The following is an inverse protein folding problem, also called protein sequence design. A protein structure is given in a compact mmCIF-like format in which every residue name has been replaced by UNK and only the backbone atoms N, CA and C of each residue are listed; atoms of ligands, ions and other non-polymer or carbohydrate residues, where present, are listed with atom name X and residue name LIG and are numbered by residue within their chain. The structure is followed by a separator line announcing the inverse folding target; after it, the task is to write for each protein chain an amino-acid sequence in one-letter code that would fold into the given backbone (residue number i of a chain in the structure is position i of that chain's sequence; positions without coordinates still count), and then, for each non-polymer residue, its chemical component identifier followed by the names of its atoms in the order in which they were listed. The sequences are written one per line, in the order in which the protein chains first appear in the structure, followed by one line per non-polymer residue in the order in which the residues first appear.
data_IF_854863328230
#
_entry.id   IF_854863328230
#
_cell.length_a   1.000
_cell.length_b   1.000
_cell.length_c   1.000
_cell.angle_alpha   90.00
_cell.angle_beta   90.00
_cell.angle_gamma   90.00
#
_symmetry.space_group_name_H-M   'P 1'
#
loop_
_entity.id
_entity.type
_entity.pdbx_description
1 polymer ?
#
# COMPACT_ATOMS: atom_id res chain seq x y z
N UNK A 1 21.35 7.00 -4.10
CA UNK A 1 20.68 5.71 -3.73
C UNK A 1 22.04 4.65 -3.87
N UNK A 2 21.63 3.62 -2.52
CA UNK A 2 22.61 2.85 -2.93
C UNK A 2 21.96 1.34 -3.25
N UNK A 3 22.21 0.33 -4.55
CA UNK A 3 21.60 -0.40 -4.77
C UNK A 3 22.98 -1.91 -4.31
N UNK A 4 22.41 -2.68 -3.99
CA UNK A 4 22.73 -4.07 -3.62
C UNK A 4 21.85 -4.91 -3.86
N UNK A 5 22.25 -6.16 -4.07
CA UNK A 5 21.79 -7.70 -4.03
C UNK A 5 21.69 -8.12 -2.72
N UNK A 6 20.77 -8.82 -2.20
CA UNK A 6 20.66 -9.72 -1.09
C UNK A 6 19.32 -10.92 -1.29
N UNK A 7 19.61 -11.81 -0.69
CA UNK A 7 18.52 -12.49 -0.38
C UNK A 7 17.68 -12.39 0.66
N UNK A 8 15.92 -12.65 0.23
CA UNK A 8 15.15 -12.15 1.10
C UNK A 8 15.57 -12.25 2.79
N UNK A 9 16.18 -13.51 2.97
CA UNK A 9 16.03 -14.13 4.06
C UNK A 9 17.35 -13.25 4.91
N UNK A 10 18.37 -12.85 3.94
CA UNK A 10 19.32 -12.24 4.71
C UNK A 10 18.80 -10.34 5.43
N UNK A 11 18.02 -10.14 4.15
CA UNK A 11 16.92 -8.90 4.96
C UNK A 11 16.45 -9.02 6.26
N UNK A 12 15.73 -9.94 6.25
CA UNK A 12 15.23 -10.46 7.25
C UNK A 12 15.39 -10.73 8.35
N UNK A 13 17.34 -11.79 8.23
CA UNK A 13 17.76 -11.74 9.37
C UNK A 13 18.40 -10.73 10.24
N UNK A 14 18.08 -9.52 9.79
CA UNK A 14 19.34 -8.39 10.72
C UNK A 14 18.74 -8.15 11.93
N UNK A 15 19.04 -8.35 12.66
CA UNK A 15 18.53 -8.77 14.31
C UNK A 15 18.16 -7.05 14.79
N UNK A 16 18.62 -5.92 14.12
CA UNK A 16 18.40 -4.69 14.62
C UNK A 16 17.66 -3.80 13.87
N UNK A 17 17.15 -4.31 12.34
CA UNK A 17 16.35 -4.11 11.37
C UNK A 17 14.59 -4.23 11.55
N UNK A 18 14.18 -3.10 11.89
CA UNK A 18 12.38 -3.28 11.07
C UNK A 18 11.82 -2.98 9.99
N UNK A 19 11.12 -3.75 9.54
CA UNK A 19 10.47 -3.27 7.84
C UNK A 19 8.81 -2.66 9.15
N UNK A 20 8.79 -1.37 7.83
CA UNK A 20 7.26 -0.74 8.25
C UNK A 20 7.05 -0.87 6.86
N UNK A 21 5.89 -1.12 6.37
CA UNK A 21 4.85 -0.22 5.12
C UNK A 21 3.82 0.40 5.79
N UNK A 22 3.85 1.73 4.67
CA UNK A 22 3.53 3.28 5.33
C UNK A 22 1.75 2.80 5.24
N UNK A 23 1.15 3.83 5.83
CA UNK A 23 -0.24 3.76 5.53
C UNK A 23 -0.45 4.13 4.66
N UNK A 24 0.12 5.30 3.95
CA UNK A 24 -0.62 5.57 2.14
C UNK A 24 -0.39 4.69 1.58
N UNK A 25 0.65 3.33 1.61
CA UNK A 25 0.34 2.05 0.75
C UNK A 25 -0.43 1.35 0.55
N UNK A 26 -1.03 0.92 0.03
CA UNK A 26 -2.41 0.04 -0.61
C UNK A 26 -2.15 -0.97 0.70
N UNK A 27 -3.57 -1.63 0.72
CA UNK A 27 -3.60 -2.68 1.85
C UNK A 27 -3.07 -4.15 0.78
N UNK A 28 -2.54 -4.97 1.59
CA UNK A 28 -2.22 -6.38 1.06
C UNK A 28 -3.35 -6.69 -0.05
N UNK A 29 -2.54 -7.25 -0.92
CA UNK A 29 -3.34 -7.30 -2.30
C UNK A 29 -3.21 -8.84 -3.00
N UNK A 30 -2.22 -9.35 -2.84
CA UNK A 30 -2.04 -10.55 -3.30
C UNK A 30 -3.06 -11.69 -2.82
N UNK A 31 -3.35 -12.65 -3.55
CA UNK A 31 -4.47 -13.49 -3.71
C UNK A 31 -4.17 -15.25 -3.35
N UNK A 32 -4.28 -15.95 -3.76
CA UNK A 32 -4.02 -17.32 -3.53
C UNK A 32 -3.57 -17.71 -4.94
N UNK A 33 -3.63 -16.79 -6.09
CA UNK A 33 -2.80 -17.59 -7.18
C UNK A 33 -1.42 -16.89 -6.42
N UNK A 34 -1.19 -16.05 -6.45
CA UNK A 34 0.27 -15.11 -6.68
C UNK A 34 1.10 -15.86 -5.82
N UNK A 35 0.60 -16.56 -3.81
CA UNK A 35 0.89 -17.19 -3.49
C UNK A 35 1.39 -18.76 -3.94
N UNK A 36 0.52 -18.95 -5.03
CA UNK A 36 0.57 -20.26 -5.38
C UNK A 36 2.15 -20.01 -6.39
N UNK A 37 1.91 -19.24 -7.37
CA UNK A 37 3.24 -18.71 -8.12
C UNK A 37 4.59 -18.79 -7.67
N UNK A 38 4.82 -18.10 -6.14
CA UNK A 38 5.58 -17.98 -5.48
C UNK A 38 6.01 -19.30 -4.65
N UNK A 39 5.09 -20.15 -4.67
CA UNK A 39 5.58 -21.42 -3.93
C UNK A 39 6.28 -21.99 -4.91
N UNK A 40 5.44 -22.54 -6.28
CA UNK A 40 5.83 -22.94 -7.08
C UNK A 40 6.90 -23.11 -8.04
N UNK A 41 7.65 -21.31 -8.13
CA UNK A 41 8.71 -20.78 -8.43
C UNK A 41 9.61 -21.33 -7.24
N UNK A 42 9.48 -21.43 -5.67
CA UNK A 42 10.54 -21.14 -5.31
C UNK A 42 11.21 -22.95 -4.86
N UNK A 43 9.97 -23.64 -5.05
CA UNK A 43 9.94 -25.29 -5.28
C UNK A 43 10.60 -25.63 -6.37
N UNK A 44 10.56 -25.05 -6.88
CA UNK A 44 11.15 -25.46 -8.69
C UNK A 44 12.86 -25.15 -8.68
N UNK A 45 13.10 -23.93 -8.33
CA UNK A 45 14.49 -23.15 -8.01
C UNK A 45 15.47 -24.06 -7.45
N UNK A 46 14.75 -24.31 -5.71
CA UNK A 46 15.42 -24.88 -5.11
C UNK A 46 15.50 -26.82 -5.53
N UNK A 47 14.72 -27.32 -6.43
CA UNK A 47 14.85 -28.82 -6.94
C UNK A 47 16.17 -28.38 -7.93
N UNK A 48 16.23 -27.29 -8.98
CA UNK A 48 17.12 -27.19 -9.76
C UNK A 48 18.71 -26.40 -9.27
N UNK A 49 18.47 -26.16 -8.28
CA UNK A 49 19.73 -25.54 -7.29
C UNK A 49 20.40 -24.37 -7.97
N UNK A 50 19.25 -23.52 -8.33
CA UNK A 50 19.00 -21.90 -8.49
C UNK A 50 18.45 -21.15 -8.13
N UNK A 51 19.19 -20.09 -8.35
CA UNK A 51 18.57 -18.51 -7.67
C UNK A 51 17.03 -18.12 -7.89
N UNK A 52 16.47 -17.86 -7.03
CA UNK A 52 15.10 -17.11 -7.86
C UNK A 52 14.84 -15.64 -7.41
N UNK A 53 14.92 -15.01 -8.85
CA UNK A 53 14.91 -13.16 -9.02
C UNK A 53 13.09 -13.24 -8.21
N UNK A 54 13.23 -12.24 -7.24
CA UNK A 54 11.90 -11.89 -6.31
C UNK A 54 11.66 -10.52 -6.88
N UNK A 55 12.72 -9.80 -7.79
CA UNK A 55 11.99 -8.45 -8.19
C UNK A 55 13.22 -7.70 -7.23
N UNK A 56 12.68 -6.11 -7.46
CA UNK A 56 13.48 -4.94 -6.85
C UNK A 56 12.57 -4.98 -5.71
N UNK A 57 13.55 -4.36 -4.40
CA UNK A 57 13.23 -3.88 -3.15
C UNK A 57 13.46 -2.59 -2.79
N UNK A 58 12.48 -1.39 -2.61
CA UNK A 58 12.73 -0.27 -2.68
C UNK A 58 12.56 0.11 -1.54
N UNK A 59 13.44 0.86 -0.26
CA UNK A 59 12.96 1.39 0.85
C UNK A 59 14.22 2.76 1.62
N UNK A 60 13.11 3.30 2.49
CA UNK A 60 14.05 4.48 3.01
C UNK A 60 14.09 3.87 4.48
N UNK A 61 15.35 4.00 4.91
CA UNK A 61 15.75 4.13 5.96
C UNK A 61 15.90 5.31 7.24
N UNK A 62 15.51 5.07 8.69
CA UNK A 62 15.25 5.99 9.46
C UNK A 62 15.60 5.74 10.53
N UNK A 63 16.37 6.25 11.45
CA UNK A 63 16.92 5.83 12.70
C UNK A 63 15.99 5.90 14.00
N UNK A 64 15.83 4.90 14.84
CA UNK A 64 14.59 4.85 16.15
C UNK A 64 15.99 4.99 17.05
N UNK A 65 14.88 5.58 18.47
CA UNK A 65 15.31 6.00 19.42
C UNK A 65 16.72 4.95 20.09
N UNK A 66 15.75 3.82 19.85
CA UNK A 66 16.37 2.81 20.41
C UNK A 66 18.05 2.28 19.76
N UNK A 67 18.64 2.85 18.66
CA UNK A 67 19.57 2.63 18.27
C UNK A 67 19.33 1.42 17.25
N UNK A 68 18.01 0.97 16.43
CA UNK A 68 17.27 -0.22 15.82
C UNK A 68 17.46 0.47 14.32
N UNK A 69 17.60 0.25 13.56
CA UNK A 69 17.19 1.22 11.69
C UNK A 69 15.54 0.84 11.69
N UNK A 70 14.91 1.72 10.96
CA UNK A 70 13.35 1.24 10.58
C UNK A 70 13.76 1.59 8.97
N UNK A 71 13.25 0.71 8.31
CA UNK A 71 13.25 0.49 6.91
C UNK A 71 11.77 0.45 6.57
N UNK A 72 11.95 1.79 6.24
CA UNK A 72 10.01 2.34 5.68
C UNK A 72 9.74 1.69 3.95
N UNK A 73 9.19 0.83 3.69
CA UNK A 73 9.55 0.30 2.31
C UNK A 73 8.38 0.92 1.48
N UNK A 74 9.07 1.09 0.17
CA UNK A 74 8.64 2.04 -0.78
C UNK A 74 8.17 1.20 -2.00
N UNK A 75 8.57 0.46 -2.31
CA UNK A 75 7.71 -0.69 -2.57
C UNK A 75 8.66 -2.24 -2.65
N UNK A 76 8.08 -3.50 -2.86
CA UNK A 76 8.27 -4.47 -2.86
C UNK A 76 7.43 -5.08 -1.89
N UNK A 77 6.35 -4.68 -0.98
CA UNK A 77 5.62 -4.91 0.34
C UNK A 77 4.75 -5.87 -0.09
N UNK A 78 4.02 -6.16 -0.85
CA UNK A 78 3.47 -7.38 -1.53
C UNK A 78 4.36 -9.01 -1.24
N UNK A 79 5.56 -8.87 -1.96
CA UNK A 79 6.43 -10.44 -1.35
C UNK A 79 7.03 -10.42 -0.42
N UNK A 80 7.62 -9.23 0.58
CA UNK A 80 8.31 -9.58 2.00
C UNK A 80 7.14 -9.63 2.75
N UNK A 81 5.72 -9.28 2.71
CA UNK A 81 4.69 -9.87 3.51
C UNK A 81 4.15 -11.48 3.44
N UNK A 82 3.79 -11.53 2.10
CA UNK A 82 4.00 -12.68 1.70
C UNK A 82 5.18 -14.25 1.61
N UNK A 83 6.38 -13.76 1.79
CA UNK A 83 7.54 -14.36 2.27
C UNK A 83 7.61 -14.97 3.76
N UNK A 84 7.46 -13.49 4.44
CA UNK A 84 7.00 -13.61 5.96
C UNK A 84 5.79 -14.56 6.33
N UNK A 85 4.73 -14.34 5.44
CA UNK A 85 3.37 -15.56 5.76
C UNK A 85 3.68 -17.00 5.17
N UNK A 86 4.48 -17.13 4.20
CA UNK A 86 4.93 -18.49 3.90
C UNK A 86 6.18 -19.08 5.19
N UNK A 87 7.17 -18.12 5.73
CA UNK A 87 8.05 -18.57 7.18
C UNK A 87 7.00 -19.28 8.58
N UNK A 88 6.24 -17.95 8.52
CA UNK A 88 5.43 -18.76 9.56
C UNK A 88 4.68 -19.83 9.48
N UNK A 89 3.92 -20.01 8.18
CA UNK A 89 3.24 -21.47 8.05
C UNK A 89 4.49 -21.82 7.80
N UNK A 90 5.50 -22.46 7.59
CA UNK A 90 6.47 -23.01 7.58
C UNK A 90 6.40 -23.83 8.69
N UNK A 91 7.25 -22.54 9.41
CA UNK A 91 7.55 -22.46 11.28
C UNK A 91 6.45 -23.28 12.46
N UNK A 92 4.94 -22.95 11.57
CA UNK A 92 3.70 -23.60 12.48
C UNK A 92 3.87 -25.33 12.09
N UNK A 93 3.88 -25.42 10.51
CA UNK A 93 4.10 -27.00 10.63
C UNK A 93 4.94 -27.48 10.87
N UNK A 94 6.68 -26.50 11.07
CA UNK A 94 7.33 -28.09 11.82
C UNK A 94 6.79 -27.98 13.22
N UNK A 95 6.49 -27.46 13.76
CA UNK A 95 5.92 -27.03 15.03
C UNK A 95 5.04 -28.42 15.46
N UNK A 96 3.96 -28.67 14.38
CA UNK A 96 2.94 -29.39 14.20
C UNK A 96 3.38 -31.28 14.50
N UNK A 97 4.33 -31.01 13.56
CA UNK A 97 5.45 -32.79 13.61
C UNK A 97 6.26 -32.86 14.29
N UNK A 98 6.00 -32.28 15.94
CA UNK A 98 7.47 -32.81 17.14
C UNK A 98 8.65 -32.22 17.21
N UNK A 99 9.05 -30.83 15.82
CA UNK A 99 9.97 -30.24 16.24
C UNK A 99 11.24 -30.86 15.53
N UNK A 100 11.23 -32.18 15.01
CA UNK A 100 12.61 -33.05 14.79
C UNK A 100 12.64 -31.94 13.32
N UNK A 101 14.31 -30.94 14.01
CA UNK A 101 15.13 -30.57 12.72
C UNK A 101 15.34 -31.79 11.81
N UNK A 102 15.01 -31.37 10.16
CA UNK A 102 15.81 -32.22 9.80
C UNK A 102 17.26 -31.85 9.39
N UNK A 103 18.23 -32.52 9.03
CA UNK A 103 19.59 -31.68 8.88
C UNK A 103 19.93 -30.45 7.67
N UNK A 104 18.49 -29.94 7.13
CA UNK A 104 18.36 -29.23 5.87
C UNK A 104 17.39 -27.97 6.43
N UNK A 105 16.40 -28.59 7.12
CA UNK A 105 15.39 -27.27 7.84
C UNK A 105 15.62 -26.39 9.14
N UNK A 106 15.87 -25.25 9.15
CA UNK A 106 15.91 -24.92 10.68
C UNK A 106 14.56 -24.89 11.63
N UNK A 107 14.84 -25.37 13.02
CA UNK A 107 13.80 -25.47 13.63
C UNK A 107 12.55 -23.97 13.61
N UNK A 108 11.31 -24.59 14.07
CA UNK A 108 10.35 -23.74 13.78
C UNK A 108 11.07 -22.32 14.81
N UNK A 109 11.46 -22.43 16.12
CA UNK A 109 11.64 -21.29 16.85
C UNK A 109 13.10 -20.20 16.29
N UNK A 110 13.66 -21.19 15.68
CA UNK A 110 14.87 -20.09 14.78
C UNK A 110 14.46 -19.69 13.36
N UNK A 111 13.36 -20.37 12.67
CA UNK A 111 12.56 -19.58 12.07
C UNK A 111 11.81 -18.60 12.21
N UNK A 112 11.00 -18.76 13.62
CA UNK A 112 10.72 -17.45 13.93
C UNK A 112 11.47 -16.23 14.23
N UNK A 113 12.74 -16.34 15.24
CA UNK A 113 13.19 -15.60 15.67
C UNK A 113 14.58 -14.88 15.01
N UNK A 114 14.67 -15.58 13.74
CA UNK A 114 15.79 -15.02 12.97
C UNK A 114 15.08 -13.93 11.52
N UNK A 115 13.91 -14.41 11.48
CA UNK A 115 12.98 -14.23 10.54
C UNK A 115 12.07 -13.07 10.46
N UNK A 116 10.74 -13.61 11.88
CA UNK A 116 9.59 -12.80 11.98
C UNK A 116 9.88 -11.88 12.99
N UNK A 117 10.35 -12.29 13.76
CA UNK A 117 9.90 -11.39 15.24
C UNK A 117 11.61 -10.53 15.83
N UNK A 118 11.19 -9.51 16.30
CA UNK A 118 12.30 -8.67 16.82
C UNK A 118 12.23 -8.97 18.41
N UNK A 119 13.53 -9.13 19.24
CA UNK A 119 14.06 -9.42 19.96
C UNK A 119 14.48 -8.05 20.81
N UNK A 120 13.95 -7.35 22.04
CA UNK A 120 14.27 -6.45 22.48
C UNK A 120 14.14 -6.69 24.14
N UNK A 121 15.14 -6.47 25.12
CA UNK A 121 14.71 -7.04 26.02
C UNK A 121 13.90 -6.21 27.01
N UNK A 122 14.03 -4.51 26.43
CA UNK A 122 12.97 -3.78 27.03
C UNK A 122 12.16 -3.45 26.56
N UNK A 123 11.43 -4.17 25.51
CA UNK A 123 10.07 -4.09 24.64
C UNK A 123 9.28 -5.33 24.79
N UNK A 124 8.18 -5.53 24.45
CA UNK A 124 7.06 -6.77 24.40
C UNK A 124 7.90 -7.04 22.62
N UNK A 125 7.60 -8.33 22.75
CA UNK A 125 7.83 -9.08 20.81
C UNK A 125 7.27 -8.28 20.34
N UNK A 126 7.83 -8.31 19.03
CA UNK A 126 7.56 -7.49 18.21
C UNK A 126 7.63 -8.19 16.92
N UNK A 127 6.77 -8.34 15.39
CA UNK A 127 7.09 -8.45 14.34
C UNK A 127 8.22 -7.74 14.03
N UNK A 128 9.05 -8.37 12.71
CA UNK A 128 9.53 -7.28 12.13
C UNK A 128 9.34 -6.99 10.93
N UNK A 129 8.28 -7.04 10.70
CA UNK A 129 7.52 -6.38 9.55
C UNK A 129 6.30 -5.79 10.19
N UNK A 130 6.12 -4.59 9.92
CA UNK A 130 4.82 -3.82 10.60
C UNK A 130 4.16 -3.72 9.07
N UNK A 131 2.77 -4.14 9.50
CA UNK A 131 2.05 -4.38 7.84
C UNK A 131 1.43 -3.29 7.95
N UNK A 132 0.68 -2.78 7.02
CA UNK A 132 -0.29 -2.07 6.55
C UNK A 132 -1.00 -1.83 7.53
N UNK A 133 -2.42 -0.88 7.90
CA UNK A 133 -3.16 -0.83 9.23
C UNK A 133 -4.05 -2.03 9.06
N UNK A 134 -5.11 -1.74 8.31
CA UNK A 134 -5.56 -2.94 7.66
C UNK A 134 -5.64 -4.45 7.83
N UNK A 135 -4.09 -4.46 7.88
CA UNK A 135 -3.67 -5.70 7.93
C UNK A 135 -2.47 -6.17 8.91
N UNK A 136 -1.65 -5.41 9.80
CA UNK A 136 -1.11 -5.10 10.70
C UNK A 136 -1.49 -6.36 11.73
N UNK A 137 -2.74 -6.22 12.45
CA UNK A 137 -3.34 -6.77 13.10
C UNK A 137 -3.27 -8.60 13.15
N UNK A 138 -3.47 -8.75 11.69
CA UNK A 138 -3.48 -10.32 11.39
C UNK A 138 -2.36 -10.79 11.44
N UNK A 139 -1.54 -10.41 10.46
CA UNK A 139 0.13 -10.45 9.89
C UNK A 139 0.79 -10.45 11.50
N UNK A 140 1.01 -9.96 12.38
CA UNK A 140 1.30 -9.33 14.16
C UNK A 140 0.96 -11.05 14.98
N UNK A 141 -0.42 -11.17 14.60
CA UNK A 141 -0.99 -11.64 15.22
C UNK A 141 -0.51 -14.03 14.45
N UNK A 142 -0.25 -14.04 13.92
CA UNK A 142 0.49 -15.10 13.17
C UNK A 142 1.92 -15.18 12.87
N UNK A 143 2.53 -14.01 13.15
CA UNK A 143 3.66 -13.63 13.11
C UNK A 143 4.60 -14.08 14.80
N UNK A 144 4.01 -13.40 15.09
CA UNK A 144 3.60 -13.86 17.04
C UNK A 144 3.27 -15.33 17.92
N UNK A 145 2.06 -15.58 16.94
CA UNK A 145 1.50 -17.04 17.03
C UNK A 145 0.29 -16.16 18.68
N UNK A 146 0.50 -15.05 18.26
CA UNK A 146 -0.76 -14.62 19.02
C UNK A 146 -2.42 -15.18 18.69
N UNK A 147 -3.57 -14.77 19.26
CA UNK A 147 -5.09 -15.50 19.10
C UNK A 147 -5.25 -13.84 17.76
N UNK A 148 -5.81 -14.34 16.87
CA UNK A 148 -6.59 -13.69 16.34
C UNK A 148 -7.50 -12.48 16.08
N UNK A 149 -6.82 -11.23 15.84
CA UNK A 149 -7.93 -10.31 16.17
C UNK A 149 -9.66 -10.51 15.61
N UNK A 150 -10.52 -10.18 16.17
CA UNK A 150 -11.91 -10.02 15.62
C UNK A 150 -12.49 -10.13 14.72
N UNK A 151 -11.76 -8.83 13.86
CA UNK A 151 -12.14 -8.68 12.62
C UNK A 151 -10.86 -9.09 11.66
N UNK A 152 -10.08 -10.36 11.68
CA UNK A 152 -9.14 -10.27 10.96
C UNK A 152 -9.32 -10.28 9.44
N UNK A 153 -7.71 -9.60 8.47
CA UNK A 153 -8.02 -9.49 7.56
C UNK A 153 -7.69 -10.53 6.50
N UNK A 154 -8.91 -10.75 5.79
CA UNK A 154 -9.42 -11.61 5.10
C UNK A 154 -8.16 -12.27 3.82
N UNK A 155 -7.54 -11.44 3.17
CA UNK A 155 -6.75 -11.57 2.15
C UNK A 155 -5.12 -12.27 2.72
N UNK A 156 -4.81 -11.59 4.14
CA UNK A 156 -3.75 -12.42 4.49
C UNK A 156 -4.19 -13.43 5.02
N UNK A 157 -5.72 -14.13 5.56
CA UNK A 157 -5.78 -15.00 5.85
C UNK A 157 -5.57 -16.53 5.16
N UNK A 158 -6.16 -15.60 3.93
CA UNK A 158 -6.65 -16.69 2.77
C UNK A 158 -4.82 -17.33 1.88
N UNK A 159 -4.10 -16.39 2.21
CA UNK A 159 -2.74 -16.77 1.66
C UNK A 159 -2.20 -17.62 2.34
N UNK A 160 -2.40 -17.23 3.80
CA UNK A 160 -1.53 -17.83 5.08
C UNK A 160 -2.02 -19.16 5.06
N UNK A 161 -3.45 -19.41 5.30
CA UNK A 161 -4.14 -20.84 4.93
C UNK A 161 -3.71 -21.73 3.86
N UNK A 162 -3.75 -20.99 2.30
CA UNK A 162 -3.19 -21.63 1.54
C UNK A 162 -1.84 -22.18 1.76
N UNK A 163 -1.10 -21.74 2.54
CA UNK A 163 0.72 -21.96 2.48
C UNK A 163 0.45 -23.11 3.86
N UNK A 164 -0.39 -23.26 4.66
CA UNK A 164 -0.70 -24.23 5.92
C UNK A 164 -1.07 -25.59 5.00
N UNK A 165 -1.86 -25.35 4.04
CA UNK A 165 -2.91 -26.21 3.18
C UNK A 165 -1.40 -26.63 2.26
N UNK A 166 -0.90 -26.36 1.66
CA UNK A 166 0.14 -26.69 0.86
C UNK A 166 1.60 -27.88 0.93
N UNK A 167 1.88 -27.14 2.56
CA UNK A 167 2.61 -27.09 3.29
C UNK A 167 2.38 -28.76 3.90
N UNK A 168 1.37 -29.35 4.27
CA UNK A 168 0.69 -30.41 4.65
C UNK A 168 0.59 -31.50 3.30
N UNK A 169 0.59 -30.84 2.60
CA UNK A 169 0.75 -32.02 0.99
C UNK A 169 2.18 -32.92 0.71
N UNK A 170 2.26 -34.54 0.95
CA UNK A 170 3.27 -34.71 1.12
C UNK A 170 3.95 -35.06 -0.62
N UNK A 171 3.10 -34.36 -1.67
CA UNK A 171 4.17 -34.54 -3.03
C UNK A 171 4.77 -33.11 -3.11
N UNK A 172 4.82 -32.28 -1.66
CA UNK A 172 5.70 -30.95 -1.78
C UNK A 172 7.02 -31.18 -1.06
N UNK A 173 7.81 -31.31 -1.69
CA UNK A 173 9.64 -31.19 -1.03
C UNK A 173 9.60 -30.15 0.14
N UNK A 174 9.93 -30.04 0.88
CA UNK A 174 10.14 -28.82 2.29
C UNK A 174 11.90 -28.42 1.64
N UNK A 175 12.46 -29.32 1.67
CA UNK A 175 13.74 -29.11 1.85
C UNK A 175 14.04 -28.38 0.18
N UNK A 176 13.30 -28.98 -0.61
CA UNK A 176 13.10 -27.92 -2.08
C UNK A 176 12.87 -26.90 -2.09
N UNK A 177 11.81 -26.20 -1.49
CA UNK A 177 10.90 -24.82 -0.95
C UNK A 177 12.17 -24.45 0.06
N UNK A 178 12.64 -25.06 1.14
CA UNK A 178 13.87 -23.90 1.91
C UNK A 178 14.78 -23.45 0.87
N UNK A 179 15.12 -24.38 0.06
CA UNK A 179 16.66 -24.46 -0.72
C UNK A 179 16.21 -23.05 -1.87
N UNK A 180 15.02 -22.96 -2.18
CA UNK A 180 14.63 -22.37 -3.15
C UNK A 180 14.62 -20.78 -2.56
N UNK A 181 13.93 -21.02 -1.27
CA UNK A 181 13.88 -19.72 -0.36
C UNK A 181 14.86 -19.00 -0.01
N UNK A 182 16.07 -19.54 0.31
CA UNK A 182 17.29 -19.20 0.81
C UNK A 182 18.27 -18.63 -0.28
N UNK A 183 18.12 -19.14 -1.96
CA UNK A 183 18.59 -18.77 -2.60
C UNK A 183 17.54 -17.53 -3.76
N UNK A 184 16.67 -17.44 -3.16
CA UNK A 184 15.99 -16.30 -3.54
C UNK A 184 16.07 -14.59 -3.21
N UNK A 185 16.52 -13.65 -4.08
CA UNK A 185 16.99 -12.62 -4.16
C UNK A 185 16.23 -11.50 -4.70
N UNK A 186 16.85 -10.38 -4.20
CA UNK A 186 15.72 -9.20 -4.59
C UNK A 186 17.09 -8.18 -5.00
N UNK A 187 17.03 -7.23 -6.06
CA UNK A 187 17.60 -5.90 -6.01
C UNK A 187 17.72 -5.34 -5.00
N UNK A 188 18.06 -4.76 -3.79
CA UNK A 188 17.92 -3.96 -2.87
C UNK A 188 18.24 -2.42 -3.05
N UNK A 189 17.30 -1.62 -3.56
CA UNK A 189 17.32 0.22 -3.18
C UNK A 189 16.95 0.70 -2.23
N UNK A 190 18.27 1.13 -1.21
CA UNK A 190 17.72 2.64 0.15
C UNK A 190 17.99 3.49 -1.17
N UNK A 191 17.19 4.32 -0.98
CA UNK A 191 16.70 5.59 -1.34
C UNK A 191 17.53 6.55 -0.19
N UNK A 192 18.11 7.80 -0.35
CA UNK A 192 18.41 8.41 0.48
C UNK A 192 17.57 9.67 0.42
N UNK A 193 17.78 11.18 1.17
CA UNK A 193 16.75 12.16 1.27
C UNK A 193 17.13 13.14 -0.06
N UNK A 194 18.27 12.92 -0.60
CA UNK A 194 18.44 13.40 -1.96
C UNK A 194 17.90 13.45 -3.60
N UNK A 195 17.56 11.45 -3.01
CA UNK A 195 16.39 11.07 -3.95
C UNK A 195 15.20 11.58 -4.07
N UNK A 196 14.93 11.82 -5.49
CA UNK A 196 13.64 12.18 -5.70
C UNK A 196 12.79 10.28 -5.27
N UNK A 197 12.55 10.13 -4.31
CA UNK A 197 11.34 8.99 -3.75
C UNK A 197 10.65 9.07 -4.44
N UNK A 198 9.81 9.49 -4.75
CA UNK A 198 8.79 9.80 -5.60
C UNK A 198 8.59 9.53 -7.47
N UNK A 199 9.63 9.61 -7.70
CA UNK A 199 9.94 9.42 -9.20
C UNK A 199 10.08 8.21 -9.58
N UNK A 200 11.33 7.39 -8.33
CA UNK A 200 11.72 5.82 -8.30
C UNK A 200 10.42 5.07 -7.91
N UNK A 201 9.59 5.41 -7.21
CA UNK A 201 8.46 4.81 -6.80
C UNK A 201 7.32 5.07 -7.97
N UNK A 202 7.07 5.63 -8.80
CA UNK A 202 6.66 5.41 -9.90
C UNK A 202 7.32 5.13 -11.38
N UNK A 203 7.96 5.02 -11.50
CA UNK A 203 9.16 4.10 -12.60
C UNK A 203 8.85 2.65 -11.72
N UNK A 204 9.05 2.21 -10.88
CA UNK A 204 8.58 0.95 -11.00
C UNK A 204 7.53 0.37 -10.76
N UNK A 205 6.43 1.29 -10.37
CA UNK A 205 4.91 0.47 -10.41
C UNK A 205 4.43 0.49 -11.59
N UNK A 206 5.46 1.21 -12.35
CA UNK A 206 4.85 0.96 -13.78
C UNK A 206 4.13 -0.43 -14.74
N UNK A 207 4.90 -1.32 -14.19
CA UNK A 207 4.98 -2.44 -14.62
C UNK A 207 4.87 -3.88 -13.34
N UNK A 208 4.06 -3.35 -12.66
CA UNK A 208 3.24 -4.07 -11.34
C UNK A 208 1.67 -4.18 -11.65
N UNK A 209 0.92 -4.95 -11.03
CA UNK A 209 -0.28 -4.27 -10.52
C UNK A 209 -0.86 -2.59 -11.34
N UNK A 210 -1.92 -2.17 -11.74
CA UNK A 210 -1.32 -0.73 -11.52
C UNK A 210 -2.07 -0.31 -10.84
N UNK A 211 -1.83 1.38 -10.40
CA UNK A 211 -2.24 1.62 -8.89
C UNK A 211 -3.47 2.83 -8.98
N UNK A 212 -4.44 2.81 -8.26
CA UNK A 212 -5.15 3.60 -8.83
C UNK A 212 -4.89 5.06 -8.90
N UNK A 213 -5.82 6.09 -8.96
CA UNK A 213 -5.68 7.23 -9.03
C UNK A 213 -5.45 7.51 -7.62
N UNK A 214 -6.34 7.14 -6.64
CA UNK A 214 -6.88 7.79 -5.22
C UNK A 214 -5.00 7.15 -4.61
N UNK A 215 -4.33 5.86 -5.07
CA UNK A 215 -3.59 5.45 -4.73
C UNK A 215 -2.02 6.65 -5.42
N UNK A 216 -2.36 6.73 -6.38
CA UNK A 216 -0.99 7.79 -6.77
C UNK A 216 -1.16 9.12 -5.92
N UNK A 217 -2.36 9.73 -5.72
CA UNK A 217 -2.33 11.24 -5.22
C UNK A 217 -1.98 10.76 -3.94
N UNK A 218 -2.61 10.07 -2.77
CA UNK A 218 -2.15 9.43 -1.62
C UNK A 218 -0.54 9.33 -1.36
N UNK A 219 -0.07 8.44 -2.52
CA UNK A 219 1.32 8.32 -2.08
C UNK A 219 1.95 9.80 -2.82
N UNK A 220 2.27 10.46 -3.78
CA UNK A 220 2.45 11.60 -3.95
C UNK A 220 2.81 12.48 -2.82
N UNK A 221 1.46 13.06 -1.88
CA UNK A 221 1.14 14.18 -0.94
C UNK A 221 1.97 13.20 0.31
N UNK A 222 1.98 11.68 0.54
CA UNK A 222 2.55 11.45 2.13
C UNK A 222 4.41 11.29 1.47
N UNK A 223 4.28 10.47 0.65
CA UNK A 223 5.82 9.82 0.31
C UNK A 223 6.62 10.50 0.97
N UNK A 224 7.05 11.96 0.62
CA UNK A 224 8.29 12.79 1.21
C UNK A 224 8.31 12.55 2.40
N UNK A 225 7.39 12.35 3.42
CA UNK A 225 7.26 13.02 5.06
C UNK A 225 8.16 11.85 5.78
N UNK A 226 8.50 12.51 7.31
CA UNK A 226 8.49 11.17 7.86
C UNK A 226 7.83 10.00 8.46
N UNK A 227 8.04 8.91 8.61
CA UNK A 227 6.93 8.08 9.29
C UNK A 227 5.52 8.30 10.00
N UNK A 228 6.23 9.09 11.03
CA UNK A 228 5.07 10.03 12.34
C UNK A 228 4.37 10.92 11.32
N UNK A 229 4.59 11.71 10.68
CA UNK A 229 3.78 12.53 9.50
C UNK A 229 3.39 12.11 8.85
N UNK A 230 3.69 11.18 7.66
CA UNK A 230 2.52 10.11 7.06
C UNK A 230 1.57 9.99 8.02
N UNK A 231 1.87 8.98 8.93
CA UNK A 231 0.62 8.58 9.96
C UNK A 231 -0.13 9.67 10.48
N UNK A 232 0.29 10.89 10.82
CA UNK A 232 -0.96 11.88 11.03
C UNK A 232 -1.49 12.28 10.30
N UNK A 233 -0.93 12.50 8.77
CA UNK A 233 -1.46 13.39 7.58
C UNK A 233 -2.24 12.33 7.17
N UNK A 234 -2.05 10.72 7.36
CA UNK A 234 -3.34 9.73 6.83
C UNK A 234 -4.51 9.54 7.71
N UNK A 235 -4.34 9.69 8.78
CA UNK A 235 -5.33 9.58 9.93
C UNK A 235 -6.16 10.70 9.67
N UNK A 236 -5.62 12.37 9.89
CA UNK A 236 -6.48 13.14 10.23
C UNK A 236 -6.96 13.55 8.40
N UNK A 237 -6.38 12.99 7.65
CA UNK A 237 -7.19 13.59 6.42
C UNK A 237 -7.85 12.49 5.29
N UNK A 238 -6.99 11.65 5.44
CA UNK A 238 -6.99 10.51 4.09
C UNK A 238 -7.80 9.47 4.54
N UNK A 239 -7.89 8.84 5.45
CA UNK A 239 -8.16 8.02 6.14
C UNK A 239 -10.25 8.14 6.26
N UNK A 240 -10.24 9.54 6.66
CA UNK A 240 -11.65 10.15 6.52
C UNK A 240 -12.16 10.00 4.89
N UNK A 241 -11.10 10.16 4.04
CA UNK A 241 -11.61 10.47 2.57
C UNK A 241 -11.99 9.21 2.11
N UNK A 242 -11.08 8.46 2.51
CA UNK A 242 -11.70 7.01 2.46
C UNK A 242 -12.49 6.62 2.66
N UNK A 243 -12.66 6.72 3.64
CA UNK A 243 -14.67 5.95 4.84
C UNK A 243 -15.81 7.00 4.24
N UNK A 244 -15.98 7.82 3.46
CA UNK A 244 -16.97 8.26 2.79
C UNK A 244 -17.13 7.50 1.95
N UNK A 245 -16.75 6.90 1.29
CA UNK A 245 -16.87 5.91 0.28
C UNK A 245 -16.69 4.27 0.27
N UNK A 246 -17.18 4.18 1.21
CA UNK A 246 -17.21 2.87 2.02
C UNK A 246 -19.04 2.26 2.31
N UNK A 247 -19.57 1.18 1.89
CA UNK A 247 -18.51 -0.33 1.41
C UNK A 247 -18.06 -0.37 0.39
N UNK A 248 -17.97 0.24 -0.50
CA UNK A 248 -17.79 0.18 -2.20
C UNK A 248 -15.94 -0.55 -1.60
N UNK A 249 -15.98 -1.91 -2.10
CA UNK A 249 -14.36 -2.59 -2.39
C UNK A 249 -13.44 -2.14 -3.07
N UNK A 250 -14.64 -1.35 -4.06
CA UNK A 250 -13.54 -0.66 -5.18
C UNK A 250 -13.19 0.93 -5.07
N UNK A 251 -11.71 1.49 -5.35
CA UNK A 251 -11.38 2.62 -5.08
C UNK A 251 -11.77 3.69 -6.10
N UNK A 252 -12.88 2.76 -7.03
CA UNK A 252 -13.56 3.81 -8.32
C UNK A 252 -14.39 4.81 -8.00
N UNK A 253 -15.33 4.88 -6.65
CA UNK A 253 -15.81 6.06 -6.63
C UNK A 253 -14.62 7.32 -6.13
N UNK A 254 -14.01 6.41 -5.38
CA UNK A 254 -12.90 8.02 -4.81
C UNK A 254 -12.04 8.16 -6.29
N UNK A 255 -11.79 7.31 -6.75
CA UNK A 255 -10.80 8.00 -7.97
C UNK A 255 -11.66 9.06 -9.05
N UNK A 256 -12.88 8.56 -8.70
CA UNK A 256 -14.37 9.47 -9.64
C UNK A 256 -14.19 10.87 -8.97
N UNK A 257 -14.34 10.95 -7.64
CA UNK A 257 -14.34 11.99 -7.29
C UNK A 257 -13.01 13.11 -6.68
N UNK A 258 -11.77 12.01 -7.08
CA UNK A 258 -10.08 12.77 -7.28
C UNK A 258 -10.21 13.49 -8.30
N UNK A 259 -10.73 12.47 -9.58
CA UNK A 259 -10.44 13.10 -11.09
C UNK A 259 -11.37 14.21 -11.78
N UNK A 260 -13.17 13.84 -11.18
CA UNK A 260 -13.48 15.31 -10.72
C UNK A 260 -13.27 16.72 -10.61
N UNK A 261 -12.88 16.59 -9.24
CA UNK A 261 -11.99 17.58 -8.55
C UNK A 261 -10.82 17.96 -9.17
N UNK A 262 -10.51 17.12 -9.71
CA UNK A 262 -8.82 17.42 -10.87
C UNK A 262 -9.38 18.45 -11.63
N UNK A 263 -10.44 17.89 -12.92
CA UNK A 263 -11.01 18.18 -13.76
C UNK A 263 -11.94 19.93 -13.58
N UNK A 264 -12.61 20.12 -12.73
CA UNK A 264 -12.99 21.27 -11.76
C UNK A 264 -11.89 21.95 -11.98
N UNK A 265 -10.93 21.75 -11.06
CA UNK A 265 -9.61 22.70 -10.25
C UNK A 265 -8.87 23.76 -11.67
N UNK A 266 -8.83 21.84 -12.93
CA UNK A 266 -8.02 22.65 -14.14
C UNK A 266 -8.90 22.36 -15.59
N UNK A 267 -10.28 23.39 -15.13
CA UNK A 267 -10.94 23.43 -16.97
C UNK A 267 -10.17 23.28 -17.74
N UNK A 268 -8.84 24.09 -17.87
CA UNK A 268 -8.64 24.17 -19.30
C UNK A 268 -7.74 22.94 -19.75
N UNK A 269 -7.06 22.27 -18.73
CA UNK A 269 -6.68 21.39 -18.92
C UNK A 269 -6.68 19.80 -19.26
N UNK A 270 -8.16 19.81 -19.10
CA UNK A 270 -9.43 18.47 -19.43
C UNK A 270 -8.55 17.08 -19.42
N UNK A 271 -8.31 16.85 -18.05
CA UNK A 271 -7.38 15.18 -17.95
C UNK A 271 -8.66 14.15 -18.44
N UNK A 272 -8.36 13.49 -19.74
CA UNK A 272 -9.30 12.48 -20.12
C UNK A 272 -8.78 11.02 -19.50
N UNK A 273 -7.58 10.83 -18.65
CA UNK A 273 -7.22 9.60 -17.86
C UNK A 273 -6.91 9.78 -16.38
N UNK A 274 -7.13 8.94 -15.60
CA UNK A 274 -6.17 8.53 -14.01
C UNK A 274 -4.88 9.51 -14.25
N UNK A 275 -4.26 8.69 -15.30
CA UNK A 275 -2.83 9.30 -15.22
C UNK A 275 -2.48 10.80 -15.40
N UNK A 276 -3.12 11.63 -16.48
CA UNK A 276 -3.53 12.37 -16.80
C UNK A 276 -3.71 13.46 -15.51
N UNK A 277 -4.59 13.34 -14.98
CA UNK A 277 -5.42 13.55 -14.22
C UNK A 277 -4.59 14.15 -12.85
N UNK A 278 -3.49 12.73 -12.16
CA UNK A 278 -2.19 12.53 -11.87
C UNK A 278 -1.14 13.74 -12.16
N UNK A 279 -1.02 13.49 -12.99
CA UNK A 279 0.24 14.48 -13.78
C UNK A 279 -0.52 16.35 -13.36
N UNK A 280 -1.85 16.64 -13.55
CA UNK A 280 -2.43 18.28 -13.51
C UNK A 280 -1.93 18.17 -11.83
N UNK A 281 -2.30 17.21 -11.03
CA UNK A 281 -2.51 17.57 -9.54
C UNK A 281 -0.72 17.89 -8.86
N UNK A 282 0.09 16.54 -9.41
CA UNK A 282 1.58 16.64 -9.33
C UNK A 282 1.94 18.96 -9.61
N UNK A 283 2.06 18.90 -11.10
CA UNK A 283 1.88 20.01 -11.27
C UNK A 283 1.44 21.59 -10.82
N UNK A 284 0.30 21.14 -10.18
CA UNK A 284 -0.20 22.24 -9.61
C UNK A 284 0.18 22.12 -8.18
N UNK A 285 0.45 21.21 -7.57
CA UNK A 285 1.04 21.16 -6.26
C UNK A 285 2.22 21.24 -5.93
N UNK A 286 3.20 21.46 -7.20
CA UNK A 286 4.62 21.68 -7.38
C UNK A 286 5.29 23.18 -8.08
N UNK A 287 4.38 23.41 -8.70
CA UNK A 287 4.58 24.67 -9.52
C UNK A 287 3.13 26.12 -9.03
N UNK A 288 2.62 25.67 -8.71
CA UNK A 288 1.22 27.14 -8.30
C UNK A 288 0.62 26.98 -7.22
N UNK A 289 0.65 25.87 -6.60
CA UNK A 289 0.06 25.60 -5.26
C UNK A 289 1.19 26.97 -3.83
N UNK A 290 0.31 27.91 -3.57
CA UNK A 290 1.29 28.60 -2.12
C UNK A 290 0.92 28.23 -1.22
N UNK A 291 0.10 27.29 -0.92
CA UNK A 291 -0.86 26.54 0.50
C UNK A 291 0.21 25.93 1.16
N UNK A 292 -0.05 25.39 2.34
CA UNK A 292 0.37 24.07 3.30
C UNK A 292 0.02 22.90 2.09
N UNK A 293 0.48 21.47 2.77
CA UNK A 293 0.20 20.46 2.35
C UNK A 293 -1.30 20.40 3.12
N UNK A 294 -1.45 20.45 4.28
CA UNK A 294 -2.83 20.39 5.04
C UNK A 294 -3.92 21.08 4.67
N UNK A 295 -3.67 22.45 3.79
CA UNK A 295 -4.77 23.31 3.21
C UNK A 295 -5.34 22.58 1.87
N UNK A 296 -4.36 21.87 0.97
CA UNK A 296 -4.47 20.97 0.26
C UNK A 296 -5.57 19.62 0.04
N UNK A 297 -4.99 18.80 1.25
CA UNK A 297 -5.51 17.59 1.75
C UNK A 297 -6.90 18.58 2.53
N UNK A 298 -6.94 19.50 2.95
CA UNK A 298 -8.45 19.67 3.74
C UNK A 298 -9.37 20.33 1.94
N UNK A 299 -8.76 20.46 1.44
CA UNK A 299 -9.37 21.08 0.19
C UNK A 299 -10.19 19.99 -0.45
N UNK A 300 -9.38 19.07 -0.73
CA UNK A 300 -9.68 17.50 -1.30
C UNK A 300 -10.87 17.12 -0.53
N UNK A 301 -10.45 16.62 0.69
CA UNK A 301 -11.24 16.21 1.89
C UNK A 301 -12.97 16.97 1.57
N UNK A 302 -13.01 18.15 1.71
CA UNK A 302 -14.00 19.43 1.42
C UNK A 302 -15.05 18.60 0.42
N UNK A 303 -13.96 18.67 -1.01
CA UNK A 303 -14.79 18.08 -2.13
C UNK A 303 -15.04 16.63 -2.19
N UNK A 304 -14.35 15.75 -1.52
CA UNK A 304 -14.34 14.54 -1.77
C UNK A 304 -15.81 13.92 -0.54
N UNK A 305 -16.39 14.91 0.66
CA UNK A 305 -17.75 15.22 1.14
C UNK A 305 -18.56 15.76 0.40
N UNK A 306 -18.38 16.35 0.04
CA UNK A 306 -19.44 16.93 -1.29
C UNK A 306 -19.84 16.10 -2.21
N UNK A 307 -19.02 15.28 -2.90
CA UNK A 307 -19.15 14.63 -3.95
C UNK A 307 -19.47 13.28 -3.42
N UNK A 308 -19.04 12.45 -2.23
CA UNK A 308 -19.88 11.69 -1.62
C UNK A 308 -21.42 11.44 -1.01
N UNK A 309 -21.61 12.99 -0.71
CA UNK A 309 -23.22 13.36 -0.36
C UNK A 309 -24.11 13.17 -1.65
N UNK A 310 -23.52 13.98 -2.87
CA UNK A 310 -24.29 13.81 -3.91
C UNK A 310 -24.39 12.58 -4.74
N UNK A 311 -23.81 11.90 -4.81
CA UNK A 311 -23.03 10.82 -5.21
C UNK A 311 -24.49 9.77 -4.10
N UNK A 312 -24.60 9.64 -2.85
CA UNK A 312 -25.43 9.01 -2.42
C UNK A 312 -26.93 9.72 -2.38
N UNK A 313 -27.11 10.43 -2.80
CA UNK A 313 -28.50 11.30 -3.09
C UNK A 313 -28.69 10.87 -4.31
N UNK A 314 -28.17 10.50 -5.70
CA UNK A 314 -27.98 10.18 -6.80
C UNK A 314 -28.51 8.45 -6.55
N UNK A 315 -28.05 8.13 -6.14
CA UNK A 315 -28.41 6.20 -6.14
C UNK A 315 -29.71 6.38 -4.97
N UNK A 316 -29.93 7.18 -3.99
CA UNK A 316 -31.59 6.85 -3.86
C UNK A 316 -32.78 7.78 -4.83
N UNK A 317 -32.44 8.69 -4.95
CA UNK A 317 -33.64 9.48 -5.67
C UNK A 317 -32.57 9.79 -7.22
N UNK A 318 -33.54 9.73 -7.86
CA UNK A 318 -33.67 9.94 -9.83
C UNK A 318 -33.19 11.90 -9.61
N UNK A 319 -32.21 12.58 -9.61
CA UNK A 319 -31.89 13.48 -8.76
C UNK A 319 -32.46 14.45 -10.18
N UNK A 320 -33.29 15.54 -10.41
CA UNK A 320 -33.59 16.56 -11.30
C UNK A 320 -33.11 17.75 -10.76
N UNK A 321 -32.41 18.62 -10.02
CA UNK A 321 -32.15 19.65 -9.44
C UNK A 321 -30.34 19.52 -10.00
N UNK A 322 -30.23 21.27 -10.48
CA UNK A 322 -28.80 21.22 -10.79
C UNK A 322 -27.78 21.86 -9.49
N UNK A 323 -26.86 21.19 -8.94
CA UNK A 323 -26.10 21.42 -7.59
C UNK A 323 -25.33 22.42 -8.14
N UNK A 324 -25.70 23.86 -7.54
CA UNK A 324 -25.07 24.89 -7.86
C UNK A 324 -23.30 24.94 -6.47
N UNK A 325 -22.31 25.19 -7.10
CA UNK A 325 -21.41 24.74 -6.36
C UNK A 325 -20.45 25.47 -6.30
N UNK A 326 -21.04 27.27 -6.88
CA UNK A 326 -20.40 28.21 -6.37
C UNK A 326 -21.23 28.97 -5.30
N UNK A 327 -22.98 27.69 -5.05
CA UNK A 327 -22.73 28.31 -3.73
C UNK A 327 -23.26 27.84 -2.58
N UNK A 328 -22.40 26.38 -3.20
CA UNK A 328 -23.10 25.30 -2.00
C UNK A 328 -21.59 24.65 -1.54
N UNK A 329 -20.51 24.83 -2.23
CA UNK A 329 -19.09 24.97 -1.73
C UNK A 329 -18.35 24.70 -1.17
N UNK A 330 -17.83 24.43 -0.27
CA UNK A 330 -16.28 25.09 0.60
C UNK A 330 -16.00 26.34 0.37
N UNK A 331 -16.51 27.30 0.96
CA UNK A 331 -15.93 29.00 0.96
C UNK A 331 -14.88 29.05 0.85
N UNK A 332 -13.55 27.95 1.22
CA UNK A 332 -12.33 27.56 1.29
C UNK A 332 -11.73 27.74 -0.27
N UNK A 333 -12.79 27.05 -0.67
CA UNK A 333 -12.41 26.98 -2.70
C UNK A 333 -12.42 27.96 -3.32
N UNK A 334 -12.51 29.31 -2.94
CA UNK A 334 -12.60 30.36 -3.52
C UNK A 334 -11.63 31.24 -3.16
N UNK A 335 -10.36 31.19 -3.38
CA UNK A 335 -9.52 32.06 -3.23
C UNK A 335 -9.49 32.82 -3.65
N UNK A 336 -9.96 34.42 -3.02
CA UNK A 336 -10.08 35.78 -4.09
C UNK A 336 -8.87 35.87 -4.88
N UNK A 337 -8.25 35.47 -5.74
CA UNK A 337 -7.36 35.73 -6.81
C UNK A 337 -8.18 35.31 -7.81
N UNK A 338 -9.13 36.09 -8.21
CA UNK A 338 -9.47 36.58 -9.60
C UNK A 338 -9.53 35.89 -10.59
N UNK A 339 -10.55 34.77 -10.74
CA UNK A 339 -10.61 34.50 -12.12
C UNK A 339 -11.86 35.48 -11.80
N UNK A 340 -11.91 36.41 -12.59
CA UNK A 340 -13.31 37.46 -13.41
C UNK A 340 -13.95 35.78 -13.81
N UNK A 341 -15.67 36.03 -13.66
CA UNK A 341 -16.30 35.36 -14.22
C UNK A 341 -16.28 35.77 -15.51
N UNK A 342 -15.92 34.55 -16.57
CA UNK A 342 -16.43 34.93 -17.61
C UNK A 342 -17.83 34.91 -18.03
N UNK A 343 -18.47 35.92 -18.57
CA UNK A 343 -19.63 36.07 -18.68
C UNK A 343 -20.10 34.96 -19.69
N UNK A 344 -21.08 34.16 -18.91
CA UNK A 344 -22.10 33.23 -19.31
C UNK A 344 -21.83 32.39 -20.75
N UNK A 345 -22.51 31.02 -19.89
CA UNK A 345 -23.10 29.97 -21.03
C UNK A 345 -22.01 28.57 -20.53
N UNK A 346 -23.20 27.89 -19.91
CA UNK A 346 -22.25 26.61 -19.76
C UNK A 346 -21.57 26.16 -18.49
N UNK A 347 -22.17 26.49 -17.14
CA UNK A 347 -21.98 25.75 -16.32
C UNK A 347 -21.97 24.26 -15.96
N UNK A 348 -21.64 23.26 -16.25
CA UNK A 348 -22.06 22.20 -16.17
C UNK A 348 -22.22 21.69 -14.66
N UNK A 349 -23.44 21.08 -14.56
CA UNK A 349 -23.53 20.78 -13.07
C UNK A 349 -23.05 19.84 -13.00
N UNK A 350 -22.60 19.50 -10.90
CA UNK A 350 -22.15 18.09 -10.98
C UNK A 350 -23.23 16.91 -11.81
N UNK A 351 -24.46 16.94 -11.29
CA UNK A 351 -24.93 15.85 -12.70
C UNK A 351 -24.38 15.50 -13.89
N UNK A 352 -23.68 16.56 -14.74
CA UNK A 352 -23.62 16.75 -16.06
C UNK A 352 -22.11 15.74 -15.59
N UNK A 353 -21.59 16.12 -14.95
CA UNK A 353 -19.88 15.88 -14.82
C UNK A 353 -20.18 14.02 -14.17
N UNK A 354 -21.17 13.99 -13.26
CA UNK A 354 -21.57 12.67 -12.74
C UNK A 354 -21.70 11.50 -14.22
N UNK A 355 -22.33 12.39 -15.10
CA UNK A 355 -23.29 11.69 -16.51
C UNK A 355 -21.82 11.02 -16.82
N UNK A 356 -20.83 12.40 -17.14
CA UNK A 356 -19.75 11.53 -18.17
C UNK A 356 -18.91 11.41 -17.65
N UNK A 357 -18.85 10.81 -16.13
CA UNK A 357 -18.32 9.57 -15.97
C UNK A 357 -18.41 8.55 -15.78
N UNK A 358 -19.90 7.93 -15.62
CA UNK A 358 -20.41 6.63 -15.88
C UNK A 358 -20.52 6.45 -17.30
N UNK A 359 -20.69 6.93 -18.35
CA UNK A 359 -20.87 6.30 -19.67
C UNK A 359 -19.52 6.06 -20.31
N UNK A 360 -18.17 6.60 -19.46
CA UNK A 360 -16.77 6.43 -19.97
C UNK A 360 -16.26 5.08 -19.15
N UNK A 361 -16.83 4.51 -18.13
CA UNK A 361 -15.90 3.53 -17.75
C UNK A 361 -17.16 2.14 -17.48
#
# INVERSE_FOLDING_TARGET
MQISQKTILEMLEREHVRYAIPLYQRSYAWRRTQAADLLDDLARAGALGKAHFLGTFLYNSEPTEAGAELRVVIDGQQRITTVSLLVAALANHLDGQGGHPSSTLPSAQQLRTRFLQVHDPNTPLQPKLRSGEADNATFSALALQEPLPSNPSEKILEVYRYFEQRLKDTGLDLAQVWAGLSAAYLICAQADAVDHTQLIFESLNWKGKPLTLADLVRNYLLIAKSHDEQARLYHEYWAPITGMFQPDPGTKKLDNAIWAWTNLRFRKANAHTPGAAYSLLKRYAEDEYTGTLEDLLEELRGFCLMWAENYRYHAVKKFKSSFDWAKNGPKTLVSDRAVKPASHEGSMSAADIADQVDERW
#
